data_IF_241772539754
#
_entry.id   IF_241772539754
#
_cell.length_a   1.000
_cell.length_b   1.000
_cell.length_c   1.000
_cell.angle_alpha   90.00
_cell.angle_beta   90.00
_cell.angle_gamma   90.00
#
_symmetry.space_group_name_H-M   'P 1'
#
loop_
_entity.id
_entity.type
_entity.pdbx_description
1 polymer ?
#
# COMPACT_ATOMS: atom_id res chain seq x y z
N UNK A 1 -84.72 13.85 4.39
CA UNK A 1 -83.89 12.27 4.61
C UNK A 1 -82.74 12.36 3.86
N UNK A 2 -81.72 11.63 4.11
CA UNK A 2 -80.89 11.57 5.16
C UNK A 2 -79.73 11.37 5.09
N UNK A 3 -78.63 12.12 5.78
CA UNK A 3 -77.28 12.50 6.38
C UNK A 3 -76.67 11.07 6.11
N UNK A 4 -75.53 10.69 5.18
CA UNK A 4 -74.20 10.08 5.12
C UNK A 4 -73.62 10.58 6.37
N UNK A 5 -73.24 9.15 6.95
CA UNK A 5 -72.31 8.84 8.16
C UNK A 5 -71.15 9.09 7.47
N UNK A 6 -70.09 10.13 7.51
CA UNK A 6 -68.70 10.07 7.79
C UNK A 6 -68.58 9.29 9.08
N UNK A 7 -67.56 8.10 8.81
CA UNK A 7 -66.69 7.37 9.81
C UNK A 7 -65.42 7.99 10.08
N UNK A 8 -65.44 9.06 11.48
CA UNK A 8 -64.20 9.28 12.34
C UNK A 8 -63.04 8.08 12.17
N UNK A 9 -61.96 7.75 11.57
CA UNK A 9 -60.81 6.97 11.85
C UNK A 9 -59.77 7.58 12.96
N UNK A 10 -59.73 7.59 13.97
CA UNK A 10 -58.92 8.30 14.83
C UNK A 10 -56.95 8.04 14.09
N UNK A 11 -56.05 9.00 14.03
CA UNK A 11 -54.73 8.52 13.09
C UNK A 11 -53.99 8.07 14.67
N UNK A 12 -53.61 6.77 14.84
CA UNK A 12 -52.77 6.37 16.10
C UNK A 12 -51.51 6.88 15.55
N UNK A 13 -50.70 7.27 16.80
CA UNK A 13 -49.50 8.27 17.31
C UNK A 13 -48.32 7.78 17.17
N UNK A 14 -47.89 6.65 16.04
CA UNK A 14 -46.49 5.85 16.31
C UNK A 14 -45.67 5.91 14.77
N UNK A 15 -45.52 7.05 14.29
CA UNK A 15 -44.55 6.36 13.73
C UNK A 15 -43.08 6.83 13.73
N UNK A 16 -42.15 5.68 14.75
CA UNK A 16 -40.47 5.99 14.19
C UNK A 16 -40.39 6.31 12.63
N UNK A 17 -39.03 7.59 12.84
CA UNK A 17 -38.81 7.98 11.87
C UNK A 17 -38.26 6.74 11.47
N UNK A 18 -38.19 6.34 9.81
CA UNK A 18 -37.19 5.59 9.20
C UNK A 18 -36.02 6.07 8.99
N UNK A 19 -35.03 4.51 9.71
CA UNK A 19 -33.64 4.90 9.31
C UNK A 19 -33.52 4.96 7.94
N UNK A 20 -32.88 6.27 7.84
CA UNK A 20 -32.28 6.47 6.47
C UNK A 20 -31.16 5.65 6.09
N UNK A 21 -31.54 5.30 4.57
CA UNK A 21 -30.68 3.99 4.09
C UNK A 21 -29.11 4.98 3.58
N UNK A 22 -28.26 4.41 4.60
CA UNK A 22 -27.01 5.09 4.79
C UNK A 22 -26.18 3.89 3.63
N UNK A 23 -26.18 4.29 2.19
CA UNK A 23 -25.80 4.06 1.44
C UNK A 23 -23.76 4.05 1.84
N UNK A 24 -22.90 2.94 1.89
CA UNK A 24 -21.77 2.85 2.29
C UNK A 24 -21.08 4.10 1.37
N UNK A 25 -20.43 4.70 1.94
CA UNK A 25 -19.52 5.71 1.52
C UNK A 25 -18.26 5.32 0.86
N UNK A 26 -18.29 5.17 -0.01
CA UNK A 26 -17.39 4.72 -0.92
C UNK A 26 -15.60 5.06 -0.55
N UNK A 27 -15.24 3.99 0.49
CA UNK A 27 -13.59 4.30 0.55
C UNK A 27 -12.68 5.56 -0.14
N UNK A 28 -12.24 6.60 -0.47
CA UNK A 28 -11.52 7.66 -1.07
C UNK A 28 -10.38 6.26 -1.99
N UNK A 29 -10.71 5.81 -3.05
CA UNK A 29 -9.84 5.18 -4.04
C UNK A 29 -8.77 5.77 -4.19
N UNK A 30 -7.60 4.88 -3.83
CA UNK A 30 -6.20 5.46 -3.48
C UNK A 30 -5.29 5.83 -5.12
N UNK A 31 -5.84 5.32 -6.52
CA UNK A 31 -5.58 5.18 -7.24
C UNK A 31 -5.48 6.75 -8.26
N UNK A 32 -6.95 7.87 -7.21
CA UNK A 32 -6.65 8.78 -8.73
C UNK A 32 -5.29 10.32 -7.93
N UNK A 33 -5.36 9.98 -6.20
CA UNK A 33 -3.90 10.91 -6.31
C UNK A 33 -2.81 10.70 -6.51
N UNK A 34 -2.51 8.91 -6.86
CA UNK A 34 -1.07 8.42 -7.79
C UNK A 34 -1.02 8.99 -9.01
N UNK A 35 -1.97 8.99 -9.40
CA UNK A 35 -1.43 9.77 -11.08
C UNK A 35 -1.30 10.96 -11.42
N UNK A 36 -1.61 11.83 -10.33
CA UNK A 36 -1.25 13.43 -10.09
C UNK A 36 -0.02 13.67 -10.08
N UNK A 37 0.67 13.05 -8.55
CA UNK A 37 1.87 12.93 -8.23
C UNK A 37 2.93 12.33 -9.79
N UNK A 38 2.36 11.18 -10.04
CA UNK A 38 2.96 10.56 -11.44
C UNK A 38 3.20 11.85 -12.69
N UNK A 39 1.77 12.01 -12.98
CA UNK A 39 1.91 13.40 -13.79
C UNK A 39 3.07 14.68 -13.40
N UNK A 40 2.56 15.31 -11.80
CA UNK A 40 3.84 16.18 -12.04
C UNK A 40 5.14 15.61 -12.33
N UNK A 41 5.94 14.50 -11.28
CA UNK A 41 6.92 14.13 -11.36
C UNK A 41 7.40 13.92 -13.19
N UNK A 42 6.11 13.65 -13.93
CA UNK A 42 6.45 13.59 -15.49
C UNK A 42 6.83 15.34 -15.53
N UNK A 43 5.85 16.03 -16.16
CA UNK A 43 5.94 17.48 -15.84
C UNK A 43 7.42 17.90 -15.79
N UNK A 44 7.67 17.62 -14.23
CA UNK A 44 9.11 18.19 -13.61
C UNK A 44 10.27 17.70 -14.53
N UNK A 45 10.03 16.38 -14.84
CA UNK A 45 11.31 15.87 -15.81
C UNK A 45 11.12 16.38 -16.93
N UNK A 46 10.36 16.44 -17.89
CA UNK A 46 10.20 17.13 -19.24
C UNK A 46 10.40 18.99 -18.79
N UNK A 47 10.30 19.55 -17.80
CA UNK A 47 10.66 20.98 -17.89
C UNK A 47 12.18 20.88 -17.45
N UNK A 48 12.60 20.14 -16.66
CA UNK A 48 14.22 19.99 -16.65
C UNK A 48 14.94 19.64 -17.79
N UNK A 49 14.46 18.69 -18.97
CA UNK A 49 14.93 18.28 -20.18
C UNK A 49 15.44 19.48 -21.05
N UNK A 50 13.82 20.61 -21.05
CA UNK A 50 13.93 21.70 -21.25
C UNK A 50 15.19 22.71 -20.98
N UNK A 51 14.96 22.99 -19.64
CA UNK A 51 15.71 23.80 -19.15
C UNK A 51 17.27 23.70 -18.79
N UNK A 52 17.84 22.21 -19.25
CA UNK A 52 18.88 21.75 -19.22
C UNK A 52 19.56 21.15 -20.69
N UNK A 53 18.46 21.65 -21.66
CA UNK A 53 19.18 21.50 -22.87
C UNK A 53 20.36 22.36 -23.49
N UNK A 54 21.22 21.63 -23.85
CA UNK A 54 22.75 22.29 -23.94
C UNK A 54 22.68 23.10 -25.17
N UNK A 55 22.81 24.51 -24.61
CA UNK A 55 22.90 25.78 -25.42
C UNK A 55 23.90 25.81 -26.59
N UNK A 56 23.51 25.59 -27.86
CA UNK A 56 24.64 25.85 -28.64
C UNK A 56 24.57 24.75 -30.10
N UNK A 57 25.11 25.10 -31.60
CA UNK A 57 25.13 24.14 -32.37
C UNK A 57 26.61 23.41 -32.15
N UNK A 58 25.87 21.81 -32.18
CA UNK A 58 26.92 20.79 -31.93
C UNK A 58 28.06 20.51 -32.55
N UNK A 59 29.18 21.31 -33.69
CA UNK A 59 30.00 20.95 -34.78
C UNK A 59 30.99 19.75 -34.43
N UNK A 60 31.44 19.20 -35.13
CA UNK A 60 32.41 18.32 -35.36
C UNK A 60 33.74 18.65 -35.01
N UNK A 61 35.15 18.28 -34.31
CA UNK A 61 36.13 19.12 -34.16
C UNK A 61 36.71 19.21 -34.83
N UNK A 62 36.39 18.65 -36.40
CA UNK A 62 37.03 19.08 -37.89
C UNK A 62 36.94 20.31 -38.31
N UNK A 63 35.24 21.00 -37.93
CA UNK A 63 34.90 21.59 -38.38
C UNK A 63 35.20 22.76 -38.10
N UNK A 64 35.00 22.44 -36.34
CA UNK A 64 35.78 23.16 -35.56
C UNK A 64 37.13 23.92 -36.10
N UNK A 65 38.04 23.20 -36.06
CA UNK A 65 39.64 23.19 -36.27
C UNK A 65 39.66 24.10 -37.91
N UNK A 66 38.69 23.71 -38.72
CA UNK A 66 38.51 24.61 -40.31
C UNK A 66 38.33 25.96 -39.63
N UNK A 67 37.08 26.34 -38.79
CA UNK A 67 36.60 27.57 -38.58
C UNK A 67 37.60 28.25 -38.12
N UNK A 68 38.88 27.35 -36.94
CA UNK A 68 39.69 28.15 -36.35
C UNK A 68 40.53 28.65 -37.20
N UNK A 69 41.32 28.15 -38.38
CA UNK A 69 42.20 28.72 -39.32
C UNK A 69 41.54 29.85 -40.03
N UNK A 70 40.01 29.66 -40.31
CA UNK A 70 39.67 30.67 -40.75
C UNK A 70 39.63 32.17 -40.28
N UNK A 71 39.55 32.06 -39.10
CA UNK A 71 39.50 33.28 -37.90
C UNK A 71 38.16 33.44 -37.60
N UNK A 72 37.67 32.76 -38.34
CA UNK A 72 36.04 33.08 -37.48
C UNK A 72 35.30 32.63 -35.87
N UNK A 73 36.23 32.13 -34.96
CA UNK A 73 36.30 31.88 -33.88
C UNK A 73 36.47 33.19 -32.94
N UNK A 74 35.76 33.70 -32.37
CA UNK A 74 35.82 35.19 -31.13
C UNK A 74 36.40 34.36 -29.77
N UNK A 75 36.10 33.18 -29.43
CA UNK A 75 36.06 33.13 -28.04
C UNK A 75 36.11 31.76 -27.70
N UNK A 76 36.89 30.51 -26.89
CA UNK A 76 37.07 29.61 -26.94
C UNK A 76 37.18 29.44 -25.40
N UNK A 77 36.12 28.85 -24.93
CA UNK A 77 35.94 27.86 -23.65
C UNK A 77 36.52 26.55 -23.20
N UNK A 78 37.89 25.88 -22.92
CA UNK A 78 38.33 25.01 -22.83
C UNK A 78 37.42 24.28 -21.88
N UNK A 79 36.63 23.23 -21.59
CA UNK A 79 36.49 22.42 -20.85
C UNK A 79 36.60 21.19 -20.35
N UNK A 80 36.51 20.05 -19.66
CA UNK A 80 37.13 19.10 -19.26
C UNK A 80 36.73 17.96 -20.35
N UNK A 81 35.47 17.90 -20.85
CA UNK A 81 34.77 17.23 -21.99
C UNK A 81 34.74 17.82 -22.95
N UNK A 82 34.69 19.08 -23.24
CA UNK A 82 34.00 19.45 -24.64
C UNK A 82 34.58 21.01 -24.47
N UNK A 83 34.79 21.48 -25.90
CA UNK A 83 35.33 23.06 -26.08
C UNK A 83 33.74 23.54 -26.10
N UNK A 84 33.55 24.79 -25.59
CA UNK A 84 32.45 26.01 -26.22
C UNK A 84 33.04 27.06 -26.56
N UNK A 85 32.41 27.92 -27.47
CA UNK A 85 33.02 29.23 -27.61
C UNK A 85 31.35 30.08 -28.23
N UNK A 86 32.05 30.78 -28.99
CA UNK A 86 31.18 32.03 -29.40
C UNK A 86 32.04 32.42 -31.07
N UNK A 87 31.07 31.91 -32.52
CA UNK A 87 31.65 32.46 -33.37
C UNK A 87 31.90 34.16 -33.54
N UNK A 88 32.58 34.73 -34.27
CA UNK A 88 32.23 35.93 -34.45
C UNK A 88 31.01 36.87 -34.95
N UNK A 89 30.52 38.07 -34.96
CA UNK A 89 29.51 38.50 -35.03
C UNK A 89 29.20 38.03 -36.76
N UNK A 90 28.17 37.18 -37.49
CA UNK A 90 28.43 37.18 -38.73
C UNK A 90 27.14 38.94 -38.84
N UNK A 91 27.00 39.41 -40.35
CA UNK A 91 26.33 40.69 -40.86
C UNK A 91 24.98 40.50 -40.26
N UNK A 92 24.04 39.75 -39.43
CA UNK A 92 22.97 40.01 -38.41
C UNK A 92 23.54 40.35 -36.85
N UNK A 93 24.69 40.64 -36.59
CA UNK A 93 24.92 41.12 -35.19
C UNK A 93 24.81 39.54 -34.46
N UNK A 94 24.40 38.16 -34.79
CA UNK A 94 24.40 37.16 -34.15
C UNK A 94 25.94 36.04 -33.79
N UNK A 95 25.83 36.29 -32.36
CA UNK A 95 26.74 35.64 -31.60
C UNK A 95 26.56 34.20 -32.04
N UNK A 96 26.94 33.37 -32.73
CA UNK A 96 26.29 31.41 -32.44
C UNK A 96 27.11 31.05 -31.69
N UNK A 97 26.58 30.44 -30.75
CA UNK A 97 27.30 29.60 -29.46
C UNK A 97 27.93 28.10 -30.51
N UNK A 98 28.38 27.68 -30.54
CA UNK A 98 29.29 26.31 -30.56
C UNK A 98 29.66 25.15 -29.44
N UNK A 99 29.15 24.08 -29.88
CA UNK A 99 29.95 23.36 -28.52
C UNK A 99 30.79 22.03 -29.41
N UNK A 100 32.14 21.70 -29.19
CA UNK A 100 32.74 20.43 -29.74
C UNK A 100 33.28 19.68 -28.99
N UNK A 101 33.34 18.44 -29.09
CA UNK A 101 33.81 17.38 -28.12
C UNK A 101 35.37 17.79 -28.29
N UNK A 102 36.23 17.71 -26.92
CA UNK A 102 37.29 17.55 -26.58
C UNK A 102 38.23 16.41 -26.78
N UNK A 103 38.98 16.77 -27.91
CA UNK A 103 39.80 15.92 -28.29
C UNK A 103 41.10 16.09 -28.38
N UNK A 104 42.13 15.39 -27.65
CA UNK A 104 43.39 15.70 -26.93
C UNK A 104 44.77 15.90 -28.64
N UNK A 105 44.53 17.55 -28.32
CA UNK A 105 45.30 18.47 -29.58
C UNK A 105 46.48 18.52 -28.84
N UNK A 106 47.80 18.32 -28.93
CA UNK A 106 48.77 18.89 -28.53
C UNK A 106 48.87 20.37 -29.59
N UNK A 107 48.77 20.84 -30.83
CA UNK A 107 48.89 22.07 -31.93
C UNK A 107 47.45 22.55 -31.42
N UNK A 108 46.88 22.09 -30.53
CA UNK A 108 45.04 23.02 -30.24
C UNK A 108 45.85 24.74 -29.63
N UNK A 109 46.39 24.83 -28.94
CA UNK A 109 46.71 25.60 -27.75
C UNK A 109 47.84 26.74 -28.67
N UNK A 110 48.47 26.42 -29.76
CA UNK A 110 49.66 27.00 -30.46
C UNK A 110 48.85 27.84 -31.76
N UNK A 111 47.67 27.08 -32.04
CA UNK A 111 46.49 28.03 -33.27
C UNK A 111 45.89 28.56 -32.38
N UNK A 112 44.83 28.26 -31.38
CA UNK A 112 44.43 29.57 -30.65
C UNK A 112 45.19 30.65 -30.54
N UNK A 113 46.46 30.38 -30.05
CA UNK A 113 47.23 31.65 -29.69
C UNK A 113 47.74 32.69 -30.93
N UNK A 114 47.78 31.79 -32.37
CA UNK A 114 48.19 32.51 -33.39
C UNK A 114 47.38 33.17 -34.20
N UNK A 115 45.44 32.58 -33.58
CA UNK A 115 44.69 33.45 -33.91
C UNK A 115 43.84 34.38 -32.95
N UNK A 116 44.88 34.78 -32.39
CA UNK A 116 44.56 35.84 -31.06
C UNK A 116 43.15 35.25 -30.59
N UNK A 117 42.94 34.19 -30.43
CA UNK A 117 41.70 33.93 -29.54
C UNK A 117 41.84 33.84 -28.38
N UNK A 118 40.84 34.59 -27.47
CA UNK A 118 40.46 34.27 -26.18
C UNK A 118 40.32 33.21 -25.66
N UNK A 119 41.27 32.65 -25.18
CA UNK A 119 41.03 31.41 -24.47
C UNK A 119 40.56 30.96 -23.11
N UNK A 120 39.96 30.64 -22.52
CA UNK A 120 39.47 30.31 -20.93
C UNK A 120 39.28 28.90 -20.29
N UNK A 121 39.94 28.56 -18.85
CA UNK A 121 39.73 27.39 -18.96
C UNK A 121 38.14 27.17 -17.91
N UNK A 122 37.45 26.74 -18.12
CA UNK A 122 36.16 26.25 -17.33
C UNK A 122 36.67 25.50 -15.71
N UNK A 123 36.75 26.98 -14.87
CA UNK A 123 36.74 26.50 -13.44
C UNK A 123 35.18 26.38 -13.06
N UNK A 124 34.30 26.75 -13.56
CA UNK A 124 33.03 26.48 -13.00
C UNK A 124 32.67 24.93 -12.50
N UNK A 125 32.58 25.02 -11.11
CA UNK A 125 32.48 24.07 -10.08
C UNK A 125 30.70 23.23 -10.58
N UNK A 126 30.75 22.31 -11.00
CA UNK A 126 29.85 21.67 -11.53
C UNK A 126 29.02 20.68 -10.34
N UNK A 127 29.93 20.29 -9.10
CA UNK A 127 29.21 20.19 -7.83
C UNK A 127 27.70 20.69 -7.34
N UNK A 128 27.68 22.15 -7.63
CA UNK A 128 26.69 22.76 -6.96
C UNK A 128 25.62 22.16 -8.04
N UNK A 129 25.60 23.34 -9.25
CA UNK A 129 24.69 22.36 -9.81
C UNK A 129 24.06 20.94 -10.30
N UNK A 130 25.10 19.76 -10.12
CA UNK A 130 25.04 18.40 -10.02
C UNK A 130 24.05 18.18 -8.60
N UNK A 131 25.07 18.83 -7.51
CA UNK A 131 23.85 18.44 -6.50
C UNK A 131 22.53 18.96 -6.05
N UNK A 132 22.41 20.03 -6.49
CA UNK A 132 20.75 20.92 -6.74
C UNK A 132 20.34 20.25 -7.55
N UNK A 133 21.13 19.85 -9.08
CA UNK A 133 20.07 19.04 -9.90
C UNK A 133 19.23 17.78 -9.16
N UNK A 134 19.96 17.22 -8.39
CA UNK A 134 19.85 15.38 -8.10
C UNK A 134 19.28 15.66 -6.65
N UNK A 135 19.61 16.72 -5.61
CA UNK A 135 19.28 16.88 -4.38
C UNK A 135 17.43 18.12 -4.29
N UNK A 136 17.61 18.66 -5.00
CA UNK A 136 16.13 19.37 -5.46
C UNK A 136 14.89 18.22 -5.59
N UNK A 137 15.25 17.38 -6.95
CA UNK A 137 13.95 16.70 -7.17
C UNK A 137 13.20 15.34 -6.02
N UNK A 138 14.93 15.05 -5.38
CA UNK A 138 14.56 14.25 -3.81
C UNK A 138 13.57 14.79 -2.95
N UNK A 139 14.31 16.55 -2.50
CA UNK A 139 13.82 17.12 -1.47
C UNK A 139 12.31 17.43 -2.09
N UNK A 140 12.08 17.71 -3.40
CA UNK A 140 10.11 17.55 -3.85
C UNK A 140 9.48 16.58 -3.42
N UNK A 141 10.50 15.58 -3.70
CA UNK A 141 9.49 14.35 -3.66
C UNK A 141 9.28 13.76 -2.30
N UNK A 142 10.13 14.02 -1.61
CA UNK A 142 10.03 13.99 0.09
C UNK A 142 9.14 14.39 0.72
N UNK A 143 8.44 15.99 0.23
CA UNK A 143 8.36 17.26 0.64
C UNK A 143 6.93 16.64 0.27
N UNK A 144 6.72 16.37 -1.13
CA UNK A 144 5.03 15.97 -1.46
C UNK A 144 4.60 14.21 -0.87
N UNK A 145 5.78 13.81 -0.57
CA UNK A 145 5.41 12.44 0.28
C UNK A 145 4.88 12.92 1.81
N UNK A 146 5.78 13.74 2.08
CA UNK A 146 5.18 14.18 4.11
C UNK A 146 4.19 15.34 3.84
N UNK A 147 4.38 15.33 2.74
CA UNK A 147 2.33 16.18 2.51
C UNK A 147 1.49 15.39 2.16
N UNK A 148 1.27 14.54 1.34
CA UNK A 148 0.12 13.43 1.18
C UNK A 148 -0.16 12.52 2.56
N UNK A 149 1.04 12.39 2.91
CA UNK A 149 1.41 11.36 4.29
C UNK A 149 0.52 12.22 5.71
N UNK A 150 0.80 13.33 5.58
CA UNK A 150 0.67 14.18 6.49
C UNK A 150 -1.31 14.55 6.47
N UNK A 151 -2.01 14.25 4.98
CA UNK A 151 -3.22 14.89 4.82
C UNK A 151 -3.67 13.53 4.35
N UNK A 152 -3.45 12.18 4.40
CA UNK A 152 -3.80 10.71 4.19
C UNK A 152 -3.61 10.30 5.57
N UNK A 153 -2.69 10.68 6.54
CA UNK A 153 -2.09 10.57 8.02
C UNK A 153 -3.48 10.97 8.77
N UNK A 154 -4.50 11.87 8.60
CA UNK A 154 -5.64 12.08 9.77
C UNK A 154 -6.26 10.78 10.07
N UNK A 155 -5.98 9.24 9.34
CA UNK A 155 -6.16 8.21 9.63
C UNK A 155 -5.18 7.17 10.03
N UNK A 156 -4.92 7.66 11.78
CA UNK A 156 -4.14 6.57 12.48
C UNK A 156 -4.26 5.45 11.94
N UNK A 157 -3.34 4.65 10.52
CA UNK A 157 -3.11 3.15 10.32
C UNK A 157 -2.56 2.71 8.94
N UNK A 158 -2.30 3.67 8.04
CA UNK A 158 -2.12 3.20 6.72
C UNK A 158 -0.65 2.31 6.95
N UNK A 159 0.37 2.17 7.16
CA UNK A 159 1.52 1.78 7.66
C UNK A 159 1.83 0.65 8.93
N UNK A 160 0.92 1.04 9.72
CA UNK A 160 0.58 0.34 11.05
C UNK A 160 0.04 -0.85 11.10
N UNK A 161 -1.43 -1.13 9.94
CA UNK A 161 -2.18 -1.93 9.93
C UNK A 161 -1.77 -2.85 9.06
N UNK A 162 -0.73 -3.03 7.96
CA UNK A 162 0.00 -3.79 7.35
C UNK A 162 1.23 -4.98 8.42
N UNK A 163 1.20 -4.58 9.46
CA UNK A 163 1.48 -5.51 10.78
C UNK A 163 0.59 -5.91 11.51
N UNK A 164 -0.70 -5.23 11.66
CA UNK A 164 -2.05 -6.33 11.86
C UNK A 164 -2.16 -7.15 11.11
N UNK A 165 -1.89 -8.64 11.02
CA UNK A 165 -2.74 -9.47 9.98
C UNK A 165 -3.91 -9.46 10.13
N UNK A 166 -4.39 -9.10 8.81
CA UNK A 166 -5.57 -9.18 8.59
C UNK A 166 -5.59 -10.60 8.14
N UNK A 167 -5.66 -11.55 9.33
CA UNK A 167 -6.12 -13.13 9.58
C UNK A 167 -7.68 -12.22 9.91
N UNK A 168 -8.54 -13.19 8.60
CA UNK A 168 -10.08 -13.27 8.70
C UNK A 168 -10.49 -13.90 9.16
N UNK A 169 -10.76 -13.18 10.40
CA UNK A 169 -11.13 -14.66 11.62
C UNK A 169 -12.97 -14.66 11.17
N UNK A 170 -12.93 -15.33 10.55
CA UNK A 170 -14.28 -16.04 10.34
C UNK A 170 -15.31 -16.45 10.99
N UNK A 171 -15.51 -14.92 12.18
CA UNK A 171 -16.41 -15.26 13.15
C UNK A 171 -17.68 -15.59 12.48
N UNK A 172 -18.50 -16.60 12.36
CA UNK A 172 -19.61 -17.14 12.09
C UNK A 172 -20.22 -17.14 13.59
N UNK A 173 -21.54 -15.65 13.34
CA UNK A 173 -21.98 -15.36 14.86
C UNK A 173 -23.35 -16.05 14.82
N UNK A 174 -23.40 -16.68 13.53
CA UNK A 174 -25.04 -17.26 12.95
C UNK A 174 -24.46 -18.42 12.44
N UNK A 175 -24.47 -19.66 12.98
CA UNK A 175 -24.35 -20.79 12.32
C UNK A 175 -25.54 -21.42 12.60
N UNK A 176 -25.76 -21.94 11.08
CA UNK A 176 -27.04 -22.93 11.21
C UNK A 176 -26.95 -24.09 11.03
N UNK A 177 -26.12 -24.93 11.17
CA UNK A 177 -25.61 -26.28 11.56
C UNK A 177 -26.26 -27.12 12.62
N UNK A 178 -26.78 -28.33 12.81
CA UNK A 178 -27.13 -28.72 14.13
C UNK A 178 -26.94 -29.95 14.13
N UNK A 179 -27.37 -30.46 15.48
CA UNK A 179 -27.23 -32.10 15.43
C UNK A 179 -27.96 -33.02 14.70
N UNK A 180 -29.15 -32.43 14.32
CA UNK A 180 -29.85 -33.03 13.34
C UNK A 180 -29.11 -33.33 12.00
N UNK A 181 -28.37 -32.45 11.38
CA UNK A 181 -27.06 -32.19 10.09
C UNK A 181 -26.04 -33.17 10.00
N UNK A 182 -25.86 -33.87 11.14
CA UNK A 182 -25.08 -34.75 11.47
C UNK A 182 -25.02 -36.32 11.52
N UNK A 183 -24.93 -37.35 10.57
CA UNK A 183 -25.12 -38.54 10.46
C UNK A 183 -24.02 -39.25 11.43
N UNK A 184 -24.61 -40.78 11.66
CA UNK A 184 -23.94 -41.68 12.30
C UNK A 184 -22.56 -41.58 12.98
N UNK A 185 -22.62 -40.42 14.31
CA UNK A 185 -22.20 -40.30 15.33
C UNK A 185 -22.29 -40.39 16.15
N UNK A 186 -23.41 -41.27 16.72
CA UNK A 186 -24.37 -41.11 18.16
C UNK A 186 -23.10 -41.08 19.17
N UNK A 187 -22.60 -41.64 19.59
CA UNK A 187 -21.70 -41.88 21.39
C UNK A 187 -21.05 -40.54 20.82
N UNK A 188 -20.28 -39.78 19.91
CA UNK A 188 -19.78 -38.48 20.28
C UNK A 188 -20.77 -37.38 20.38
N UNK A 189 -22.03 -37.39 19.83
CA UNK A 189 -23.22 -36.46 20.12
C UNK A 189 -23.55 -36.43 21.50
N UNK A 190 -23.48 -37.41 21.90
CA UNK A 190 -23.80 -37.77 23.44
C UNK A 190 -22.62 -37.18 24.26
N UNK A 191 -21.71 -36.83 24.29
CA UNK A 191 -20.11 -36.59 24.69
C UNK A 191 -20.42 -35.13 24.72
N UNK A 192 -20.73 -34.36 23.52
CA UNK A 192 -20.85 -33.32 22.71
C UNK A 192 -22.38 -32.66 23.38
N UNK A 193 -23.17 -33.09 23.72
CA UNK A 193 -24.31 -32.84 24.31
C UNK A 193 -23.99 -31.95 25.65
N UNK A 194 -23.33 -32.63 26.71
CA UNK A 194 -22.92 -32.36 28.11
C UNK A 194 -22.41 -30.77 27.71
N UNK A 195 -21.39 -30.66 26.50
CA UNK A 195 -20.92 -29.38 26.42
C UNK A 195 -21.61 -28.27 25.71
N UNK A 196 -22.65 -28.39 25.16
CA UNK A 196 -23.74 -28.01 24.54
C UNK A 196 -24.40 -27.29 25.90
N UNK A 197 -25.09 -27.94 26.61
CA UNK A 197 -25.92 -27.93 28.03
C UNK A 197 -25.14 -26.70 28.67
N UNK A 198 -23.30 -26.92 28.39
CA UNK A 198 -22.66 -25.74 29.63
C UNK A 198 -22.67 -24.53 28.94
N UNK A 199 -22.95 -24.70 27.56
CA UNK A 199 -22.54 -23.47 26.82
C UNK A 199 -23.53 -22.26 27.01
N UNK A 200 -25.28 -23.45 27.02
CA UNK A 200 -26.44 -22.82 27.36
C UNK A 200 -25.93 -22.21 28.72
N UNK A 201 -25.87 -22.83 29.61
CA UNK A 201 -26.03 -22.68 31.28
C UNK A 201 -24.80 -22.46 32.03
N UNK A 202 -23.79 -21.96 31.94
CA UNK A 202 -22.40 -22.18 32.31
C UNK A 202 -22.35 -21.85 34.10
N UNK A 203 -23.55 -20.64 34.05
CA UNK A 203 -23.41 -20.43 35.80
C UNK A 203 -24.04 -21.42 36.88
N UNK A 204 -24.56 -22.25 36.43
CA UNK A 204 -25.25 -23.75 37.09
C UNK A 204 -24.32 -24.33 36.94
N UNK A 205 -23.52 -24.81 36.35
CA UNK A 205 -22.05 -25.84 36.50
C UNK A 205 -21.35 -25.18 37.52
N UNK A 206 -20.60 -24.01 37.11
CA UNK A 206 -19.57 -23.28 38.59
C UNK A 206 -19.79 -23.01 39.53
N UNK A 207 -21.19 -23.19 39.75
CA UNK A 207 -21.87 -23.03 41.40
C UNK A 207 -21.87 -24.36 41.95
N UNK A 208 -21.87 -25.24 41.19
CA UNK A 208 -22.04 -26.47 41.28
C UNK A 208 -20.29 -27.63 41.90
N UNK A 209 -19.70 -26.67 41.43
CA UNK A 209 -18.09 -27.06 41.55
C UNK A 209 -17.58 -27.60 40.55
N UNK A 210 -18.60 -27.92 38.92
CA UNK A 210 -18.24 -28.44 37.84
C UNK A 210 -16.45 -27.85 37.24
N UNK A 211 -15.73 -28.93 36.91
CA UNK A 211 -14.97 -28.48 36.21
C UNK A 211 -15.22 -29.07 34.80
N UNK A 212 -14.61 -27.08 33.76
CA UNK A 212 -15.25 -27.27 32.24
C UNK A 212 -14.05 -27.88 31.89
N UNK A 213 -14.20 -28.70 30.87
CA UNK A 213 -13.26 -29.03 29.96
C UNK A 213 -12.96 -28.07 28.99
N UNK A 214 -11.60 -28.11 28.62
CA UNK A 214 -11.16 -26.44 28.28
C UNK A 214 -11.02 -26.77 27.05
N UNK A 215 -10.67 -27.93 26.43
CA UNK A 215 -10.43 -28.34 24.68
C UNK A 215 -11.18 -29.75 24.45
N UNK A 216 -11.90 -30.21 23.58
CA UNK A 216 -11.92 -31.17 22.90
C UNK A 216 -10.88 -31.53 21.40
N UNK A 217 -10.50 -33.07 21.86
CA UNK A 217 -10.38 -33.23 20.43
C UNK A 217 -10.55 -34.62 19.39
N UNK A 218 -11.02 -33.69 18.67
CA UNK A 218 -11.74 -34.80 17.62
C UNK A 218 -11.00 -35.68 17.11
N UNK A 219 -10.79 -36.92 17.04
CA UNK A 219 -10.15 -37.49 15.95
C UNK A 219 -10.25 -38.75 15.42
N UNK A 220 -10.21 -38.77 13.97
CA UNK A 220 -10.96 -39.95 13.18
C UNK A 220 -9.81 -40.00 11.78
N UNK A 221 -10.75 -40.03 10.74
CA UNK A 221 -9.79 -40.25 9.43
C UNK A 221 -10.72 -39.28 8.75
N UNK A 222 -10.16 -38.52 7.85
CA UNK A 222 -10.51 -37.39 7.01
C UNK A 222 -11.74 -37.66 6.16
N UNK A 223 -12.80 -36.08 6.34
CA UNK A 223 -14.25 -36.80 5.59
C UNK A 223 -15.14 -37.16 6.89
N UNK A 224 -14.75 -37.46 8.02
CA UNK A 224 -15.64 -38.33 9.15
C UNK A 224 -16.91 -36.97 9.79
N UNK A 225 -16.59 -35.80 9.33
CA UNK A 225 -17.35 -34.80 10.02
C UNK A 225 -16.91 -33.99 10.95
N UNK A 226 -15.67 -33.93 11.28
CA UNK A 226 -15.42 -33.59 12.61
C UNK A 226 -15.34 -31.83 12.56
N UNK A 227 -15.37 -31.23 11.17
CA UNK A 227 -15.46 -29.70 11.15
C UNK A 227 -17.08 -29.43 11.29
N UNK A 228 -18.06 -30.74 10.42
CA UNK A 228 -19.33 -30.29 11.01
C UNK A 228 -19.88 -30.68 12.04
N UNK A 229 -19.48 -31.57 12.76
CA UNK A 229 -19.66 -31.88 14.35
C UNK A 229 -18.93 -30.51 15.27
N UNK A 230 -18.55 -30.22 15.15
CA UNK A 230 -17.80 -28.63 15.32
C UNK A 230 -18.56 -28.02 15.30
N UNK A 231 -19.31 -27.55 14.10
CA UNK A 231 -20.27 -26.70 13.67
C UNK A 231 -21.21 -26.74 14.36
N UNK A 232 -21.86 -27.81 14.34
CA UNK A 232 -23.33 -28.18 15.04
C UNK A 232 -23.28 -28.33 16.50
N UNK A 233 -22.48 -28.54 17.59
CA UNK A 233 -22.12 -28.07 18.67
C UNK A 233 -22.51 -26.63 19.05
N UNK A 234 -21.95 -25.59 17.97
CA UNK A 234 -21.87 -24.08 18.13
C UNK A 234 -23.35 -23.86 17.54
N UNK A 235 -23.93 -24.32 16.81
CA UNK A 235 -25.35 -24.07 16.51
C UNK A 235 -26.42 -24.23 17.23
N UNK A 236 -26.16 -25.89 17.87
CA UNK A 236 -26.79 -26.30 19.07
C UNK A 236 -27.07 -25.25 20.07
N UNK A 237 -25.59 -24.77 20.66
CA UNK A 237 -25.52 -24.08 21.73
C UNK A 237 -25.72 -22.27 21.23
N UNK A 238 -25.71 -22.12 20.14
CA UNK A 238 -25.84 -20.65 19.76
C UNK A 238 -25.15 -19.55 20.08
N UNK A 239 -23.61 -20.02 20.03
CA UNK A 239 -22.76 -19.22 20.27
C UNK A 239 -22.34 -19.33 19.32
N UNK A 240 -21.34 -18.19 18.74
CA UNK A 240 -20.35 -17.81 18.30
C UNK A 240 -19.46 -18.72 17.59
N UNK A 241 -19.48 -18.98 16.51
CA UNK A 241 -17.98 -19.92 16.34
C UNK A 241 -17.09 -19.29 15.66
N UNK A 242 -16.01 -19.46 16.07
CA UNK A 242 -14.42 -19.52 15.62
C UNK A 242 -13.30 -20.31 15.14
N UNK A 243 -13.58 -20.39 13.38
CA UNK A 243 -12.25 -20.92 12.81
C UNK A 243 -10.95 -20.55 12.12
N UNK A 244 -10.58 -21.69 12.57
CA UNK A 244 -9.31 -21.10 12.12
C UNK A 244 -8.38 -22.57 11.85
N UNK A 245 -7.71 -22.17 10.82
CA UNK A 245 -6.86 -23.64 10.04
C UNK A 245 -5.29 -23.77 10.68
N UNK A 246 -4.87 -24.96 11.27
CA UNK A 246 -3.38 -25.27 11.25
C UNK A 246 -2.18 -24.70 10.89
N UNK A 247 -2.37 -25.16 9.64
CA UNK A 247 -1.62 -25.10 8.74
C UNK A 247 -1.53 -23.35 7.94
N UNK A 248 -2.45 -22.42 8.86
CA UNK A 248 -1.85 -20.95 8.99
C UNK A 248 -1.14 -20.65 9.59
N UNK A 249 -0.42 -21.95 10.71
CA UNK A 249 0.65 -21.38 11.22
C UNK A 249 2.10 -21.57 10.60
N UNK A 250 2.15 -22.77 9.62
CA UNK A 250 3.34 -23.06 9.56
C UNK A 250 3.62 -21.72 8.43
N UNK A 251 3.66 -20.47 8.37
CA UNK A 251 4.51 -19.64 7.34
C UNK A 251 5.46 -19.87 7.55
N UNK A 252 6.17 -18.78 6.45
CA UNK A 252 7.64 -18.80 5.97
C UNK A 252 8.31 -17.75 6.96
N UNK A 253 7.54 -16.94 7.95
CA UNK A 253 7.41 -15.76 8.55
C UNK A 253 7.31 -15.96 9.96
N UNK A 254 8.80 -16.53 10.92
CA UNK A 254 8.65 -16.38 12.32
C UNK A 254 8.12 -15.61 12.76
N UNK A 255 7.23 -15.87 14.26
CA UNK A 255 6.15 -15.02 15.19
C UNK A 255 5.45 -14.59 14.53
N UNK A 256 4.30 -14.99 13.07
CA UNK A 256 3.45 -14.43 12.70
C UNK A 256 2.17 -15.39 13.21
N UNK A 257 2.39 -16.98 12.69
CA UNK A 257 1.67 -17.63 13.39
C UNK A 257 1.21 -17.19 15.06
N UNK A 258 2.56 -16.99 15.96
CA UNK A 258 1.97 -17.02 17.27
C UNK A 258 1.46 -15.74 17.29
N UNK A 259 1.76 -14.50 16.93
CA UNK A 259 0.61 -13.51 16.78
C UNK A 259 -0.98 -13.87 16.88
N UNK A 260 -1.32 -14.16 15.74
CA UNK A 260 -2.31 -14.76 15.32
C UNK A 260 -3.00 -15.83 16.26
N UNK A 261 -2.11 -16.76 16.92
CA UNK A 261 -3.27 -17.69 18.07
C UNK A 261 -3.52 -16.34 19.70
N UNK A 262 -2.60 -15.50 19.58
CA UNK A 262 -3.04 -14.88 20.87
C UNK A 262 -4.04 -13.90 20.06
N UNK A 263 -4.41 -13.22 19.46
CA UNK A 263 -4.99 -12.29 18.63
C UNK A 263 -6.65 -13.29 18.43
N UNK A 264 -6.28 -13.73 18.03
CA UNK A 264 -7.76 -15.14 17.70
C UNK A 264 -8.03 -15.68 19.21
N UNK A 265 -7.86 -15.59 20.55
CA UNK A 265 -8.07 -16.16 21.52
C UNK A 265 -8.31 -14.58 22.32
N UNK A 266 -7.74 -13.70 22.40
CA UNK A 266 -8.18 -12.15 23.00
C UNK A 266 -9.55 -11.95 22.22
N UNK A 267 -9.93 -12.26 20.89
CA UNK A 267 -11.33 -11.47 20.27
C UNK A 267 -12.31 -13.11 20.55
N UNK A 268 -12.04 -13.77 21.17
CA UNK A 268 -13.10 -14.91 21.41
C UNK A 268 -13.31 -14.89 22.91
N UNK A 269 -12.34 -14.52 23.74
CA UNK A 269 -12.28 -13.97 24.96
C UNK A 269 -13.45 -13.05 25.13
N UNK A 270 -13.67 -11.38 24.36
CA UNK A 270 -14.21 -10.42 24.56
C UNK A 270 -15.69 -11.13 24.16
N UNK A 271 -15.78 -12.41 23.30
CA UNK A 271 -17.25 -12.90 22.35
C UNK A 271 -17.42 -13.49 23.18
N UNK A 272 -16.80 -14.23 24.76
CA UNK A 272 -17.33 -15.47 25.58
C UNK A 272 -18.85 -15.31 25.83
N UNK A 273 -19.68 -16.66 25.91
CA UNK A 273 -19.44 -17.77 25.56
C UNK A 273 -19.15 -17.86 23.98
N UNK A 274 -18.30 -18.60 23.65
CA UNK A 274 -17.76 -19.00 22.58
C UNK A 274 -17.05 -20.51 21.91
N UNK A 275 -17.00 -20.78 20.42
CA UNK A 275 -16.38 -22.01 20.44
C UNK A 275 -15.12 -21.85 19.37
N UNK A 276 -14.14 -22.30 20.05
CA UNK A 276 -12.94 -22.34 19.27
C UNK A 276 -12.48 -23.01 18.13
N UNK A 277 -12.59 -23.77 17.25
CA UNK A 277 -12.31 -24.62 16.25
C UNK A 277 -10.81 -23.90 15.81
N UNK A 278 -9.88 -25.56 16.01
CA UNK A 278 -8.74 -25.22 14.99
C UNK A 278 -8.72 -26.98 14.51
N UNK A 279 -8.23 -26.58 12.95
CA UNK A 279 -8.35 -27.99 12.01
C UNK A 279 -7.05 -28.23 12.09
N UNK A 280 -6.82 -29.33 11.82
CA UNK A 280 -5.29 -29.54 10.93
C UNK A 280 -4.33 -29.10 12.18
N UNK A 281 -4.62 -29.39 13.91
CA UNK A 281 -4.02 -29.50 14.59
C UNK A 281 -2.99 -29.93 14.35
N UNK A 282 -2.80 -31.53 13.81
CA UNK A 282 -0.92 -31.83 13.67
C UNK A 282 0.05 -31.11 13.04
N UNK A 283 -0.47 -29.99 12.10
CA UNK A 283 0.04 -29.31 11.53
C UNK A 283 1.38 -28.29 12.13
N UNK A 284 0.46 -28.26 13.39
CA UNK A 284 1.41 -27.13 14.55
C UNK A 284 2.38 -28.08 15.19
N UNK A 285 3.13 -29.39 14.62
CA UNK A 285 4.24 -30.19 15.56
C UNK A 285 4.13 -30.81 16.89
#
# INVERSE_FOLDING_TARGET
MGRRVASRRSPSPNARPGTGDRRPRGAPRPGASVWYVLGFVLLVTIAQAYLFAPAGRSIPYSEFKQKLREGAVAEATVATQTIRGKFKPDKDNRSEAFSTARIEDPTLIQELEKQNVKFTGEVMSRWLPEILGWVLPLLLLIGIWSFFFRRMGGAEGGIMSFARSRAKIYAEDDVKVKFADVAGVDEAEEELREIVEFLKTPKKYTTLGGHIPKGVLLVGPPGTGKTLLARAVAGEAKVPFFSLSGSEFVEMFVGVGAARVRDLFAQAEAKAPCIVFIDELDALG
#
